data_IF_117099189878
#
_entry.id   IF_117099189878
#
_cell.length_a   1.000
_cell.length_b   1.000
_cell.length_c   1.000
_cell.angle_alpha   90.00
_cell.angle_beta   90.00
_cell.angle_gamma   90.00
#
_symmetry.space_group_name_H-M   'P 1'
#
loop_
_entity.id
_entity.type
_entity.pdbx_description
1 polymer ?
#
# COMPACT_ATOMS: atom_id res chain seq x y z
N UNK A 1 -17.79 -5.49 -9.86
CA UNK A 1 -17.84 -3.70 -10.49
C UNK A 1 -16.28 -4.26 -11.56
N UNK A 2 -16.44 -4.19 -12.72
CA UNK A 2 -15.09 -4.04 -13.64
C UNK A 2 -14.62 -2.82 -13.13
N UNK A 3 -12.96 -3.27 -13.20
CA UNK A 3 -12.48 -2.21 -12.63
C UNK A 3 -12.15 -0.63 -13.81
N UNK A 4 -12.28 -0.85 -14.78
CA UNK A 4 -12.72 0.19 -15.62
C UNK A 4 -13.87 1.58 -15.11
N UNK A 5 -15.08 1.33 -13.95
CA UNK A 5 -15.79 1.98 -13.65
C UNK A 5 -15.67 2.56 -12.60
N UNK A 6 -15.10 1.81 -11.70
CA UNK A 6 -14.32 2.64 -10.48
C UNK A 6 -13.29 3.55 -10.95
N UNK A 7 -12.12 2.51 -11.62
CA UNK A 7 -11.03 3.85 -11.90
C UNK A 7 -11.19 5.28 -12.52
N UNK A 8 -12.34 4.88 -13.49
CA UNK A 8 -13.01 6.31 -14.06
C UNK A 8 -13.08 7.66 -12.82
N UNK A 9 -14.13 7.28 -11.94
CA UNK A 9 -14.31 8.01 -11.23
C UNK A 9 -13.20 8.23 -10.08
N UNK A 10 -12.28 7.87 -9.85
CA UNK A 10 -11.18 8.21 -9.46
C UNK A 10 -9.74 8.95 -9.86
N UNK A 11 -10.41 9.10 -11.48
CA UNK A 11 -9.92 9.72 -12.25
C UNK A 11 -9.94 11.58 -12.19
N UNK A 12 -11.10 11.35 -12.02
CA UNK A 12 -11.24 13.00 -11.66
C UNK A 12 -10.42 13.62 -10.40
N UNK A 13 -9.90 12.84 -9.29
CA UNK A 13 -9.13 13.96 -8.71
C UNK A 13 -7.81 14.24 -8.98
N UNK A 14 -7.64 15.23 -7.91
CA UNK A 14 -6.75 16.76 -7.79
C UNK A 14 -6.32 16.90 -7.09
N UNK A 15 -4.99 16.44 -6.88
CA UNK A 15 -3.75 16.89 -5.37
C UNK A 15 -2.89 17.75 -6.17
N UNK A 16 -2.61 18.48 -5.10
CA UNK A 16 -1.26 19.44 -5.68
C UNK A 16 0.04 18.99 -5.78
N UNK A 17 0.47 17.53 -5.52
CA UNK A 17 1.39 16.77 -5.07
C UNK A 17 1.12 15.23 -6.01
N UNK A 18 0.33 15.22 -6.81
CA UNK A 18 -0.10 14.06 -7.37
C UNK A 18 -0.90 13.43 -6.57
N UNK A 19 -1.75 12.28 -7.18
CA UNK A 19 -2.53 11.15 -6.53
C UNK A 19 -2.05 9.99 -6.63
N UNK A 20 -2.28 9.28 -5.38
CA UNK A 20 -1.25 8.41 -4.86
C UNK A 20 -2.06 7.04 -4.24
N UNK A 21 -1.78 5.56 -4.44
CA UNK A 21 -1.94 4.58 -4.64
C UNK A 21 -1.19 3.72 -4.03
N UNK A 22 -1.85 2.74 -3.41
CA UNK A 22 -1.28 1.60 -3.06
C UNK A 22 -2.15 0.21 -3.22
N UNK A 23 -1.56 -0.82 -3.34
CA UNK A 23 -3.49 -2.12 -3.38
C UNK A 23 -3.57 -2.72 -2.29
N UNK A 24 -4.72 -2.85 -1.83
CA UNK A 24 -4.88 -3.58 -0.74
C UNK A 24 -5.01 -5.28 -1.12
N UNK A 25 -5.91 -6.09 0.28
CA UNK A 25 -5.36 -7.37 -0.05
C UNK A 25 -7.14 -7.71 -0.97
N UNK A 26 -8.17 -6.77 -0.90
CA UNK A 26 -8.80 -6.78 -1.89
C UNK A 26 -8.67 -7.19 -3.43
N UNK A 27 -7.79 -6.05 -3.78
CA UNK A 27 -7.29 -5.49 -4.98
C UNK A 27 -6.39 -7.32 -5.43
N UNK A 28 -5.46 -8.08 -4.35
CA UNK A 28 -5.00 -8.92 -4.88
C UNK A 28 -6.01 -9.83 -5.05
N UNK A 29 -6.79 -10.21 -4.15
CA UNK A 29 -8.12 -11.53 -3.99
C UNK A 29 -8.84 -11.38 -5.14
N UNK A 30 -9.04 -10.88 -5.60
CA UNK A 30 -10.29 -10.68 -6.83
C UNK A 30 -9.38 -10.70 -8.03
N UNK A 31 -8.27 -11.02 -8.01
CA UNK A 31 -7.24 -10.99 -9.77
C UNK A 31 -7.00 -12.54 -9.74
N UNK A 32 -7.61 -13.37 -10.28
CA UNK A 32 -7.20 -14.87 -10.25
C UNK A 32 -5.78 -14.92 -10.58
N UNK A 33 -5.46 -14.20 -12.06
CA UNK A 33 -4.14 -14.41 -12.47
C UNK A 33 -3.00 -13.69 -11.47
N UNK A 34 -3.04 -12.85 -10.89
CA UNK A 34 -2.46 -12.60 -9.87
C UNK A 34 -2.07 -13.17 -8.35
N UNK A 35 -3.35 -13.71 -8.14
CA UNK A 35 -3.44 -15.28 -7.43
C UNK A 35 -2.67 -16.20 -8.06
N UNK A 36 -2.91 -16.58 -8.88
CA UNK A 36 -1.91 -17.46 -9.61
C UNK A 36 -0.79 -17.46 -10.11
N UNK A 37 -0.33 -16.22 -10.33
CA UNK A 37 1.50 -15.87 -10.61
C UNK A 37 1.64 -15.73 -9.02
N UNK A 38 1.12 -15.28 -7.86
CA UNK A 38 1.65 -14.93 -6.74
C UNK A 38 2.44 -13.79 -6.72
N UNK A 39 2.49 -12.60 -7.95
CA UNK A 39 2.96 -11.19 -7.84
C UNK A 39 2.52 -10.95 -8.79
N UNK A 40 3.08 -9.50 -9.54
CA UNK A 40 2.93 -9.08 -10.45
C UNK A 40 1.48 -7.70 -10.46
N UNK A 41 1.26 -7.31 -11.22
CA UNK A 41 0.52 -6.42 -11.49
C UNK A 41 -1.14 -6.90 -11.32
N UNK A 42 -1.61 -6.36 -10.25
CA UNK A 42 -3.24 -7.12 -10.13
C UNK A 42 -3.69 -6.27 -11.43
N UNK A 43 -5.42 -6.38 -12.06
CA UNK A 43 -6.25 -5.40 -12.50
C UNK A 43 -6.22 -4.06 -12.00
N UNK A 44 -6.23 -3.72 -10.75
CA UNK A 44 -6.30 -2.64 -10.31
C UNK A 44 -4.93 -1.56 -10.32
N UNK A 45 -3.87 -2.56 -10.05
CA UNK A 45 -2.72 -1.59 -10.65
C UNK A 45 -3.01 -0.96 -11.64
N UNK A 46 -3.35 -1.84 -12.81
CA UNK A 46 -3.33 -1.05 -14.58
C UNK A 46 -4.62 -0.09 -14.55
N UNK A 47 -5.77 -0.25 -13.67
CA UNK A 47 -6.17 0.50 -13.99
C UNK A 47 -6.79 1.90 -13.19
N UNK A 48 -5.85 2.19 -12.00
CA UNK A 48 -5.17 3.19 -11.31
C UNK A 48 -4.47 3.86 -11.89
N UNK A 49 -3.01 3.16 -12.86
CA UNK A 49 -2.47 3.57 -13.26
C UNK A 49 -2.44 4.20 -14.96
N UNK A 50 -3.73 3.69 -15.54
CA UNK A 50 -4.15 4.17 -16.60
C UNK A 50 -5.35 5.58 -16.19
N UNK A 51 -5.75 5.29 -15.36
CA UNK A 51 -6.93 6.94 -14.69
C UNK A 51 -5.47 7.78 -14.50
N UNK A 52 -4.20 7.51 -14.44
CA UNK A 52 -3.15 8.76 -14.32
C UNK A 52 -3.06 9.16 -12.81
N UNK A 53 -3.01 7.39 -11.94
CA UNK A 53 -2.82 7.84 -10.59
C UNK A 53 -1.42 6.86 -10.41
N UNK A 54 -0.68 7.14 -9.40
CA UNK A 54 0.57 6.93 -9.41
C UNK A 54 0.37 5.77 -8.90
N UNK A 55 0.94 5.14 -9.00
CA UNK A 55 0.56 3.23 -8.29
C UNK A 55 2.23 2.82 -7.75
N UNK A 56 2.13 2.67 -6.49
CA UNK A 56 3.78 2.27 -5.51
C UNK A 56 3.25 0.73 -5.25
N UNK A 57 4.18 -0.55 -5.64
CA UNK A 57 4.60 -1.75 -5.54
C UNK A 57 5.48 -1.80 -4.57
N UNK A 58 6.06 -1.93 -3.62
CA UNK A 58 6.85 -1.57 -2.80
C UNK A 58 7.99 -0.57 -2.87
N UNK A 59 7.92 0.46 -3.42
CA UNK A 59 8.43 1.59 -3.90
C UNK A 59 8.41 3.20 -3.05
N UNK A 60 9.69 3.74 -2.68
CA UNK A 60 9.85 4.69 -2.55
C UNK A 60 9.86 6.03 -3.76
N UNK A 61 9.97 6.91 -3.51
CA UNK A 61 9.69 8.30 -4.46
C UNK A 61 10.09 9.52 -3.70
N UNK A 62 10.82 10.38 -3.99
CA UNK A 62 11.06 11.36 -2.90
C UNK A 62 10.02 12.70 -3.99
N UNK A 63 9.47 13.26 -2.93
CA UNK A 63 8.69 14.61 -3.36
C UNK A 63 9.11 15.68 -2.57
N UNK A 64 8.68 16.91 -3.17
CA UNK A 64 9.01 18.07 -2.60
C UNK A 64 7.86 19.09 -2.80
N UNK A 65 7.82 19.59 -1.61
CA UNK A 65 6.96 20.78 -1.73
C UNK A 65 7.32 22.10 -0.69
N UNK A 66 6.84 22.78 -0.87
CA UNK A 66 7.89 25.00 -0.35
C UNK A 66 9.32 24.18 -0.23
N UNK A 67 10.35 23.86 -0.93
CA UNK A 67 11.37 23.51 -1.13
C UNK A 67 11.65 22.26 0.32
N UNK A 68 11.37 22.38 0.54
CA UNK A 68 10.89 21.15 1.85
C UNK A 68 10.76 19.52 0.89
N UNK A 69 11.94 18.80 0.89
CA UNK A 69 11.73 17.19 0.26
C UNK A 69 11.13 16.39 1.77
N UNK A 70 10.35 15.07 1.14
CA UNK A 70 10.10 13.97 2.18
C UNK A 70 9.76 12.97 0.78
N UNK A 71 9.90 12.06 1.62
CA UNK A 71 9.99 10.73 1.14
C UNK A 71 8.48 10.01 1.03
N UNK A 72 7.33 9.72 -0.15
CA UNK A 72 6.59 8.98 0.05
C UNK A 72 6.97 7.43 -0.40
N UNK A 73 6.53 6.27 0.58
CA UNK A 73 6.86 5.07 0.67
C UNK A 73 5.58 4.01 0.22
N UNK A 74 5.69 3.72 -0.85
CA UNK A 74 4.38 2.11 -0.66
C UNK A 74 4.38 0.75 -0.76
N UNK A 75 3.79 0.51 0.18
CA UNK A 75 3.87 -1.43 0.23
C UNK A 75 3.27 -2.19 -0.74
N UNK A 76 3.64 -3.08 -1.07
CA UNK A 76 2.46 -4.11 -1.34
C UNK A 76 1.56 -4.76 0.15
N UNK A 77 0.75 -5.56 -0.23
CA UNK A 77 -0.45 -5.59 1.02
C UNK A 77 0.37 -6.89 1.89
N UNK A 78 0.43 -7.08 3.04
CA UNK A 78 0.57 -7.83 3.91
C UNK A 78 -0.24 -9.21 4.09
N UNK A 79 -1.32 -9.26 3.06
CA UNK A 79 -2.03 -10.18 3.30
C UNK A 79 -2.67 -10.74 1.63
N UNK A 80 -1.57 -10.40 0.73
CA UNK A 80 -2.03 -10.02 -0.86
C UNK A 80 -2.58 -11.84 -1.17
N UNK A 81 -1.51 -12.90 -0.67
CA UNK A 81 -2.12 -14.37 -1.34
C UNK A 81 -2.69 -14.98 -0.47
N UNK A 82 -3.98 -15.60 -0.93
CA UNK A 82 -4.72 -16.17 -0.45
C UNK A 82 -4.33 -17.89 -0.08
N UNK A 83 -4.49 -18.35 0.80
CA UNK A 83 -4.31 -20.01 1.08
C UNK A 83 -4.67 -21.27 0.05
N UNK A 84 -4.53 -21.88 0.26
CA UNK A 84 -5.40 -22.83 -0.43
C UNK A 84 -4.30 -23.89 -1.31
N UNK A 85 -5.25 -25.57 -1.33
CA UNK A 85 -4.29 -26.26 -1.96
C UNK A 85 -4.29 -26.19 -4.01
N UNK A 86 -4.88 -25.25 -4.78
CA UNK A 86 -4.86 -24.89 -5.47
C UNK A 86 -3.50 -23.94 -5.72
N UNK A 87 -2.96 -22.88 -4.94
CA UNK A 87 -2.27 -22.50 -5.16
C UNK A 87 -0.74 -22.94 -4.02
N UNK A 88 -1.06 -24.20 -3.93
CA UNK A 88 0.42 -24.67 -2.52
C UNK A 88 0.72 -24.11 -1.80
N UNK A 89 -0.20 -23.19 -1.11
CA UNK A 89 -0.27 -22.43 -0.16
C UNK A 89 -0.74 -23.03 1.52
N UNK A 90 0.08 -22.75 2.18
CA UNK A 90 -0.27 -22.97 3.57
C UNK A 90 -0.81 -22.15 4.45
N UNK A 91 -0.81 -20.76 4.28
CA UNK A 91 -1.07 -19.85 5.01
C UNK A 91 -1.16 -18.42 3.87
N UNK A 92 -2.20 -18.01 4.20
CA UNK A 92 -2.03 -16.20 3.85
C UNK A 92 -0.32 -15.67 3.66
N UNK A 93 -0.13 -15.33 2.47
CA UNK A 93 1.31 -14.65 2.06
C UNK A 93 1.19 -13.15 2.01
N UNK A 94 2.07 -12.19 2.50
CA UNK A 94 2.06 -11.12 2.04
C UNK A 94 3.42 -10.55 0.94
N UNK A 95 2.81 -10.12 0.21
CA UNK A 95 4.03 -9.21 -1.08
C UNK A 95 4.54 -8.00 -0.50
N UNK A 96 4.26 -7.45 0.55
CA UNK A 96 4.70 -6.13 0.75
C UNK A 96 6.66 -6.51 1.53
N UNK A 97 7.36 -5.31 0.76
CA UNK A 97 8.77 -5.41 1.43
C UNK A 97 9.41 -4.05 2.30
N UNK A 98 9.25 -4.28 3.00
CA UNK A 98 9.53 -3.29 4.25
C UNK A 98 10.78 -2.44 4.10
N UNK A 99 11.91 -3.45 4.02
CA UNK A 99 13.34 -3.08 4.33
C UNK A 99 13.22 -2.88 2.76
N UNK A 100 13.37 -3.68 1.79
CA UNK A 100 13.57 -3.44 0.23
C UNK A 100 12.93 -2.30 0.12
N UNK A 101 11.90 -1.44 0.50
CA UNK A 101 11.16 -0.06 -0.17
C UNK A 101 11.89 1.12 1.09
N UNK A 102 12.55 0.91 2.14
CA UNK A 102 13.13 1.50 3.09
C UNK A 102 14.45 1.84 2.44
N UNK A 103 15.03 0.67 1.67
CA UNK A 103 16.25 0.95 1.35
C UNK A 103 16.51 1.76 0.22
N UNK A 104 15.38 2.08 -0.82
CA UNK A 104 15.60 3.59 -1.35
C UNK A 104 15.61 4.59 -1.24
N UNK A 105 15.43 5.25 0.08
CA UNK A 105 15.45 6.31 0.58
C UNK A 105 17.11 6.75 0.71
N UNK A 106 17.31 7.53 -0.41
CA UNK A 106 19.12 8.10 -0.03
C UNK A 106 19.16 9.46 0.89
N UNK A 107 18.59 9.82 1.84
CA UNK A 107 18.71 11.21 2.37
C UNK A 107 17.80 11.00 3.77
N UNK A 108 18.41 12.41 4.55
CA UNK A 108 17.52 12.12 5.44
C UNK A 108 15.90 13.11 5.81
N UNK A 109 15.36 13.21 4.40
CA UNK A 109 14.54 13.88 4.51
C UNK A 109 13.13 12.44 5.24
N UNK A 110 11.95 13.41 5.52
CA UNK A 110 11.27 12.43 6.12
C UNK A 110 10.56 11.44 5.79
N UNK A 111 10.25 10.19 6.02
CA UNK A 111 8.95 9.39 5.38
C UNK A 111 7.80 9.46 5.64
N UNK A 112 7.28 9.16 4.83
CA UNK A 112 5.63 9.22 4.81
C UNK A 112 5.37 7.69 3.75
N UNK A 113 5.02 6.41 4.71
CA UNK A 113 4.68 4.85 4.61
C UNK A 113 3.03 5.11 4.42
N UNK A 114 2.71 4.52 3.45
CA UNK A 114 1.36 4.12 3.20
C UNK A 114 1.54 2.37 2.51
N UNK A 115 0.69 1.70 3.99
CA UNK A 115 0.26 0.39 4.12
C UNK A 115 -1.11 -0.15 3.96
N UNK A 116 -1.18 -1.05 3.34
CA UNK A 116 -3.16 -1.25 3.12
C UNK A 116 -3.10 -2.19 5.02
N UNK A 117 -2.53 -2.77 5.27
CA UNK A 117 -2.46 -3.36 6.68
C UNK A 117 -2.07 -2.92 7.47
N UNK A 118 -1.85 -2.61 9.22
CA UNK A 118 -2.20 -1.87 10.12
C UNK A 118 -0.98 -3.02 10.50
N UNK A 119 -1.11 -4.10 10.71
CA UNK A 119 -0.15 -5.19 10.92
C UNK A 119 1.27 -5.07 11.02
N UNK A 120 1.58 -3.40 10.28
CA UNK A 120 3.01 -3.16 9.89
C UNK A 120 3.48 -2.63 11.17
N UNK A 121 2.70 -1.71 11.82
CA UNK A 121 3.39 -1.00 12.50
C UNK A 121 4.38 -1.36 13.69
N UNK A 122 3.99 -2.75 14.30
CA UNK A 122 5.56 -2.67 15.59
C UNK A 122 6.65 -3.53 14.22
N UNK A 123 6.57 -3.28 12.70
CA UNK A 123 7.93 -3.65 11.87
C UNK A 123 8.69 -2.10 11.65
N UNK A 124 7.81 -1.22 11.66
CA UNK A 124 7.60 0.02 11.48
C UNK A 124 9.29 0.83 12.04
N UNK A 125 10.28 1.06 11.36
CA UNK A 125 11.28 1.73 12.39
C UNK A 125 10.97 2.95 12.94
N UNK A 126 11.49 4.01 13.54
CA UNK A 126 11.28 5.54 13.91
C UNK A 126 11.83 5.84 12.55
N UNK A 127 12.84 5.63 11.41
CA UNK A 127 12.94 7.03 10.38
C UNK A 127 11.53 7.25 9.78
N UNK A 128 10.57 6.82 9.65
CA UNK A 128 9.54 6.82 9.31
C UNK A 128 8.46 7.68 10.04
N UNK A 129 8.45 9.38 9.59
CA UNK A 129 7.91 9.61 10.20
C UNK A 129 6.14 9.80 10.55
N UNK A 130 5.80 8.72 9.61
CA UNK A 130 3.78 9.01 9.39
C UNK A 130 3.97 7.38 8.67
N UNK A 131 3.06 6.85 9.06
CA UNK A 131 2.52 5.44 8.54
C UNK A 131 1.24 5.80 8.37
N UNK A 132 0.35 5.96 7.23
CA UNK A 132 -0.76 5.57 7.06
C UNK A 132 -1.15 4.29 6.67
N UNK A 133 -2.46 3.80 7.48
CA UNK A 133 -2.52 2.50 6.85
C UNK A 133 -4.03 2.56 6.91
N UNK A 134 -4.92 1.44 5.90
CA UNK A 134 -6.01 1.06 5.92
C UNK A 134 -6.40 -0.28 6.08
N UNK A 135 -7.20 -0.78 5.48
CA UNK A 135 -8.11 -2.10 6.13
C UNK A 135 -9.13 -2.09 7.10
N UNK A 136 -9.10 -1.64 7.82
CA UNK A 136 -9.70 -1.82 9.32
C UNK A 136 -11.08 -0.86 9.07
N UNK A 137 -10.89 -0.07 7.59
CA UNK A 137 -12.57 0.64 7.83
C UNK A 137 -12.85 1.74 8.88
N UNK A 138 -11.87 2.28 9.73
CA UNK A 138 -12.13 3.49 10.95
C UNK A 138 -12.02 2.63 11.98
N UNK A 139 -11.56 1.16 11.77
CA UNK A 139 -11.29 0.83 13.31
C UNK A 139 -10.05 0.85 14.12
N UNK A 140 -9.58 1.85 14.30
CA UNK A 140 -8.29 1.90 14.81
C UNK A 140 -8.62 3.43 15.93
N UNK A 141 -9.21 3.32 17.07
CA UNK A 141 -9.50 4.07 17.95
C UNK A 141 -8.51 4.16 19.32
N UNK A 142 -7.84 4.70 19.74
CA UNK A 142 -6.39 4.91 20.75
C UNK A 142 -7.44 5.37 22.11
N UNK A 143 -8.01 4.80 23.21
CA UNK A 143 -8.35 4.91 24.35
C UNK A 143 -7.69 4.98 25.53
N UNK A 144 -7.07 6.46 25.92
CA UNK A 144 -6.06 6.69 27.12
C UNK A 144 -4.53 6.19 26.19
N UNK A 145 -4.31 6.00 25.62
CA UNK A 145 -2.79 5.58 25.08
C UNK A 145 -2.72 4.10 24.46
N UNK A 146 -4.06 3.22 25.01
CA UNK A 146 -4.18 1.81 24.60
C UNK A 146 -4.93 2.14 23.13
N UNK A 147 -4.18 0.55 22.70
CA UNK A 147 -5.00 -0.19 21.62
C UNK A 147 -5.72 -1.46 21.95
N UNK A 148 -6.43 -1.81 21.56
CA UNK A 148 -7.30 -3.07 21.95
C UNK A 148 -7.14 -4.14 20.92
N UNK A 149 -6.49 -3.40 19.79
CA UNK A 149 -6.01 -4.70 18.55
C UNK A 149 -4.69 -4.00 18.44
N UNK A 150 -4.16 -4.33 17.41
CA UNK A 150 -2.66 -3.88 16.82
C UNK A 150 -2.55 -2.15 16.57
N UNK A 151 -2.40 -1.39 17.60
CA UNK A 151 -2.00 -0.12 16.56
C UNK A 151 -1.23 -0.64 15.49
#
# INVERSE_FOLDING_TARGET
VHSNEWSKALATLKAPLGVHAIMGNHDWWEDRTAQKNGGGETFGHRALAEAGIEVYSNRAVRLEKDGSGFWLAGLEDQLALLPGRKWKRASMGGLDDLDGTLAQVTDEAPVILLAHEPDIFPKVPPRVALTLSGHTHGGQVRFAGHSPVVP
#
